data_IF_895145231703
#
_entry.id   IF_895145231703
#
_cell.length_a   1.000
_cell.length_b   1.000
_cell.length_c   1.000
_cell.angle_alpha   90.00
_cell.angle_beta   90.00
_cell.angle_gamma   90.00
#
_symmetry.space_group_name_H-M   'P 1'
#
loop_
_entity.id
_entity.type
_entity.pdbx_description
1 polymer ?
#
# COMPACT_ATOMS: atom_id res chain seq x y z
N UNK A 1 19.06 9.52 -0.44
CA UNK A 1 19.02 8.25 -1.76
C UNK A 1 18.25 7.61 -1.16
N UNK A 2 17.68 7.66 -2.29
CA UNK A 2 16.04 6.63 -2.11
C UNK A 2 16.78 5.42 -3.22
N UNK A 3 16.19 3.79 -2.00
CA UNK A 3 16.55 2.88 -1.92
C UNK A 3 15.20 1.94 -2.57
N UNK A 4 15.99 0.68 -3.68
CA UNK A 4 14.78 -0.18 -3.93
C UNK A 4 14.97 -0.78 -3.40
N UNK A 5 14.15 -1.59 -2.18
CA UNK A 5 14.23 -2.90 -1.55
C UNK A 5 13.24 -4.03 -2.25
N UNK A 6 13.65 -5.53 -2.11
CA UNK A 6 12.07 -6.40 -2.98
C UNK A 6 11.77 -6.47 -1.84
N UNK A 7 10.47 -6.45 -1.86
CA UNK A 7 9.23 -6.49 -0.43
C UNK A 7 8.35 -7.63 -1.00
N UNK A 8 8.65 -8.18 -2.23
CA UNK A 8 7.41 -9.47 -2.19
C UNK A 8 7.38 -9.91 -4.06
N UNK A 9 6.91 -10.94 -4.45
CA UNK A 9 7.03 -11.27 -5.71
C UNK A 9 5.47 -10.94 -6.19
N UNK A 10 5.25 -10.81 -7.84
CA UNK A 10 3.95 -10.45 -8.55
C UNK A 10 3.64 -11.34 -7.47
N UNK A 11 3.84 -13.09 -7.79
CA UNK A 11 2.69 -14.09 -7.63
C UNK A 11 2.10 -14.16 -6.02
N UNK A 12 2.49 -13.48 -5.33
CA UNK A 12 2.17 -13.33 -3.84
C UNK A 12 1.41 -12.14 -3.69
N UNK A 13 0.48 -11.52 -4.53
CA UNK A 13 -0.16 -10.38 -4.17
C UNK A 13 -1.27 -10.98 -5.53
N UNK A 14 -2.72 -11.13 -5.13
CA UNK A 14 -3.25 -11.43 -6.22
C UNK A 14 -4.16 -10.18 -6.25
N UNK A 15 -4.99 -10.03 -7.69
CA UNK A 15 -5.39 -9.00 -8.49
C UNK A 15 -6.74 -8.51 -7.36
N UNK A 16 -6.64 -6.88 -7.11
CA UNK A 16 -7.67 -6.57 -6.10
C UNK A 16 -7.28 -7.01 -4.60
N UNK A 17 -6.22 -7.13 -4.53
CA UNK A 17 -5.85 -7.42 -2.75
C UNK A 17 -4.52 -6.66 -2.29
N UNK A 18 -4.14 -6.91 -1.27
CA UNK A 18 -3.11 -5.85 -0.45
C UNK A 18 -2.38 -6.62 0.52
N UNK A 19 -1.28 -6.20 0.79
CA UNK A 19 -0.43 -7.15 1.92
C UNK A 19 0.48 -6.53 2.77
N UNK A 20 0.81 -6.75 3.84
CA UNK A 20 1.74 -6.06 4.23
C UNK A 20 3.25 -6.61 4.54
N UNK A 21 3.97 -5.73 3.87
CA UNK A 21 5.41 -5.81 3.70
C UNK A 21 6.19 -4.88 4.59
N UNK A 22 7.24 -5.01 4.75
CA UNK A 22 8.35 -4.67 5.50
C UNK A 22 9.60 -4.24 4.62
N UNK A 23 10.45 -2.61 4.61
CA UNK A 23 11.31 -2.25 4.18
C UNK A 23 12.00 -1.42 4.73
N UNK A 24 13.10 -1.18 4.99
CA UNK A 24 13.68 -0.43 5.63
C UNK A 24 13.18 -0.03 7.14
N UNK A 25 12.90 -1.11 7.99
CA UNK A 25 12.70 -0.99 9.19
C UNK A 25 10.62 -0.21 9.32
N UNK A 26 10.43 0.07 7.84
CA UNK A 26 9.01 0.47 7.87
C UNK A 26 8.02 -0.21 7.73
N UNK A 27 6.57 -0.68 7.86
CA UNK A 27 5.60 -1.79 7.63
C UNK A 27 4.72 -0.69 6.76
N UNK A 28 4.84 -1.33 5.43
CA UNK A 28 4.18 -0.95 4.12
C UNK A 28 3.21 -1.91 3.86
N UNK A 29 1.93 -0.95 3.37
CA UNK A 29 0.65 -2.04 2.23
C UNK A 29 1.66 -1.73 0.64
N UNK A 30 0.96 -3.17 0.57
CA UNK A 30 1.42 -3.14 -1.27
C UNK A 30 0.16 -3.78 -1.60
N UNK A 31 -0.27 -2.88 -2.81
CA UNK A 31 -1.44 -3.66 -3.67
C UNK A 31 -1.35 -3.83 -4.60
N UNK A 32 -2.15 -4.59 -5.43
CA UNK A 32 -2.50 -4.87 -6.90
C UNK A 32 -3.60 -5.01 -7.18
N UNK A 33 -3.77 -3.97 -8.38
CA UNK A 33 -4.87 -3.44 -8.87
C UNK A 33 -4.88 -3.62 -10.86
N UNK A 34 -5.36 -4.43 -11.20
CA UNK A 34 -5.02 -4.71 -12.70
C UNK A 34 -4.07 -5.06 -12.64
N UNK A 35 -3.10 -5.69 -11.85
CA UNK A 35 -1.64 -5.46 -12.66
C UNK A 35 -0.59 -4.79 -12.17
N UNK A 36 -0.91 -3.57 -11.72
CA UNK A 36 -0.08 -2.46 -11.25
C UNK A 36 -0.45 -2.56 -9.85
N UNK A 37 1.15 -2.36 -9.10
CA UNK A 37 1.25 -2.65 -8.01
C UNK A 37 1.49 -0.98 -7.34
N UNK A 38 1.08 -0.40 -5.86
CA UNK A 38 0.89 0.54 -5.13
C UNK A 38 1.34 0.42 -4.04
N UNK A 39 2.21 1.32 -3.49
CA UNK A 39 2.24 1.06 -1.70
C UNK A 39 2.39 2.35 -1.21
N UNK A 40 1.74 2.13 -0.22
CA UNK A 40 1.45 3.01 1.04
C UNK A 40 1.92 2.83 2.13
N UNK A 41 1.81 3.90 3.16
CA UNK A 41 1.98 3.36 4.85
C UNK A 41 1.15 2.66 4.83
N UNK A 42 1.47 1.17 5.84
CA UNK A 42 0.49 0.44 6.47
C UNK A 42 -0.27 1.13 7.45
N UNK A 43 0.09 1.82 8.01
CA UNK A 43 -0.65 2.93 9.29
C UNK A 43 -1.54 3.35 8.81
N UNK A 44 -2.42 3.17 9.07
CA UNK A 44 -4.13 4.40 8.98
C UNK A 44 -3.57 5.41 9.82
N UNK A 45 -3.94 6.37 9.46
CA UNK A 45 -3.82 7.99 10.15
C UNK A 45 -4.85 8.42 11.47
N UNK A 46 -5.72 7.98 11.04
CA UNK A 46 -6.65 7.60 12.08
C UNK A 46 -6.33 6.74 13.72
N UNK A 47 -6.28 5.66 13.18
CA UNK A 47 -6.34 4.44 14.58
C UNK A 47 -4.85 3.61 14.44
N UNK A 48 -4.33 3.70 13.63
CA UNK A 48 -3.27 2.90 13.25
C UNK A 48 -3.23 1.88 12.80
N UNK A 49 -4.41 1.37 12.09
CA UNK A 49 -5.12 0.06 12.12
C UNK A 49 -4.15 -0.70 10.30
N UNK A 50 -4.05 -1.82 10.32
CA UNK A 50 -3.19 -2.36 9.49
C UNK A 50 -4.25 -2.27 8.04
N UNK A 51 -3.30 -1.36 7.08
CA UNK A 51 -4.32 -0.86 5.41
C UNK A 51 -4.07 -1.86 4.40
N UNK A 52 -3.07 -2.68 4.72
CA UNK A 52 -2.11 -3.41 4.02
C UNK A 52 -3.58 -5.31 4.28
N UNK A 53 -3.77 -4.95 5.18
CA UNK A 53 -4.94 -5.99 5.19
C UNK A 53 -6.55 -5.83 5.04
N UNK A 54 -6.61 -4.45 4.55
CA UNK A 54 -7.75 -3.70 4.32
C UNK A 54 -8.48 -4.58 3.15
N UNK A 55 -10.50 -4.04 3.02
CA UNK A 55 -10.62 -4.81 1.89
C UNK A 55 -10.42 -3.59 0.70
N UNK A 56 -9.85 -3.84 -0.61
CA UNK A 56 -9.36 -3.22 -1.92
C UNK A 56 -10.61 -3.06 -2.59
N UNK A 57 -11.49 -1.86 -3.52
CA UNK A 57 -11.74 -1.51 -4.46
C UNK A 57 -11.37 -0.55 -5.10
N UNK A 58 -11.42 -1.06 -6.21
CA UNK A 58 -10.66 -0.46 -7.62
C UNK A 58 -9.15 0.26 -7.04
N UNK A 59 -8.78 1.39 -6.97
CA UNK A 59 -8.11 1.91 -6.23
C UNK A 59 -8.03 2.39 -4.99
N UNK A 60 -8.64 2.27 -3.68
CA UNK A 60 -9.19 2.59 -2.91
C UNK A 60 -8.75 1.11 -1.98
N UNK A 61 -8.54 1.45 -0.71
CA UNK A 61 -8.33 0.54 0.33
C UNK A 61 -9.38 0.95 1.56
N UNK A 62 -9.86 -0.14 2.19
CA UNK A 62 -10.83 0.76 3.35
C UNK A 62 -10.21 -0.19 4.78
N UNK A 63 -9.99 0.69 5.65
CA UNK A 63 -9.09 0.70 6.65
C UNK A 63 -9.84 -0.73 7.26
N UNK A 64 -9.53 -1.74 7.93
CA UNK A 64 -10.09 -2.71 8.46
C UNK A 64 -10.96 -2.28 9.93
N UNK A 65 -10.07 -1.37 10.43
CA UNK A 65 -11.05 -0.62 12.06
C UNK A 65 -11.75 0.20 12.05
N UNK A 66 -11.85 0.83 11.12
CA UNK A 66 -12.97 2.18 11.37
C UNK A 66 -13.47 2.38 10.10
N UNK A 67 -13.08 1.75 8.79
CA UNK A 67 -14.08 2.09 7.53
C UNK A 67 -13.46 3.40 7.01
N UNK A 68 -11.92 3.78 7.52
CA UNK A 68 -11.66 5.28 6.94
C UNK A 68 -10.94 4.57 5.23
N UNK A 69 -11.02 5.07 4.13
CA UNK A 69 -11.08 4.90 2.83
C UNK A 69 -9.64 5.69 2.35
N UNK A 70 -8.62 5.02 1.89
CA UNK A 70 -7.53 5.63 1.25
C UNK A 70 -7.07 5.07 -0.45
N UNK A 71 -7.16 5.97 -1.05
CA UNK A 71 -6.68 5.97 -2.49
C UNK A 71 -5.28 5.79 -2.33
N UNK A 72 -4.98 4.59 -2.32
CA UNK A 72 -3.45 3.57 -2.63
C UNK A 72 -2.51 4.65 -3.57
N UNK A 73 -2.95 5.24 -4.72
CA UNK A 73 -2.12 5.55 -5.99
C UNK A 73 -1.13 7.10 -5.49
N UNK A 74 -1.94 7.72 -4.41
CA UNK A 74 -1.72 8.68 -3.94
C UNK A 74 -1.13 8.80 -2.27
N UNK A 75 -1.80 8.11 -1.33
CA UNK A 75 -1.86 7.92 -0.54
C UNK A 75 -3.10 8.96 0.45
N UNK A 76 -4.00 9.42 0.02
CA UNK A 76 -4.80 10.30 0.22
C UNK A 76 -6.06 9.53 0.67
N UNK A 77 -6.94 10.15 1.65
CA UNK A 77 -8.20 9.58 2.46
C UNK A 77 -9.14 10.46 1.38
N UNK A 78 -10.34 9.43 0.94
CA UNK A 78 -11.29 10.03 0.36
C UNK A 78 -12.24 10.66 0.99
N UNK A 79 -11.71 10.15 2.65
CA UNK A 79 -13.30 10.98 3.43
C UNK A 79 -12.97 12.35 3.70
N UNK A 80 -11.39 12.63 3.48
CA UNK A 80 -10.41 13.71 4.20
C UNK A 80 -9.44 14.15 3.12
N UNK A 81 -9.94 14.97 2.40
CA UNK A 81 -8.56 15.42 1.67
C UNK A 81 -7.45 15.94 2.17
N UNK A 82 -7.32 16.95 3.36
CA UNK A 82 -6.03 17.21 4.01
C UNK A 82 -5.60 15.77 4.90
N UNK A 83 -6.01 14.58 5.19
CA UNK A 83 -5.78 13.43 5.51
C UNK A 83 -5.05 12.72 4.62
N UNK A 84 -3.17 12.61 4.35
CA UNK A 84 -2.86 11.57 3.79
C UNK A 84 -1.90 10.46 4.85
N UNK A 85 -1.70 9.37 4.12
CA UNK A 85 -0.39 8.19 4.62
C UNK A 85 0.70 8.41 3.73
N UNK A 86 1.90 8.24 3.80
CA UNK A 86 3.10 8.23 3.11
C UNK A 86 2.54 7.28 1.66
N UNK A 87 3.44 8.11 0.64
CA UNK A 87 2.89 6.80 -0.61
C UNK A 87 4.28 6.35 -1.04
N UNK A 88 5.05 5.41 -1.50
CA UNK A 88 5.90 4.86 -1.99
C UNK A 88 5.72 4.69 -3.67
N UNK A 89 7.07 4.61 -4.15
CA UNK A 89 7.19 3.90 -5.55
C UNK A 89 7.32 2.81 -5.58
N UNK A 90 7.03 2.37 -6.56
CA UNK A 90 7.15 0.58 -6.71
C UNK A 90 7.69 0.71 -7.97
N UNK A 91 8.95 -0.22 -8.41
CA UNK A 91 9.63 -1.15 -9.38
C UNK A 91 8.70 -2.67 -9.46
N UNK A 92 9.09 -2.62 -10.42
CA UNK A 92 9.25 -4.12 -11.10
C UNK A 92 10.50 -4.65 -11.63
N UNK A 93 10.82 -5.85 -11.24
CA UNK A 93 12.10 -6.17 -11.83
C UNK A 93 12.06 -7.82 -12.01
N UNK A 94 11.47 -8.12 -13.33
CA UNK A 94 11.06 -9.46 -13.30
C UNK A 94 9.76 -9.97 -13.01
N UNK A 95 9.69 -10.57 -11.59
CA UNK A 95 9.07 -11.24 -10.79
C UNK A 95 9.17 -10.64 -9.51
N UNK A 96 9.89 -9.81 -9.55
CA UNK A 96 10.70 -8.67 -8.03
C UNK A 96 9.88 -7.21 -8.25
N UNK A 97 8.93 -7.33 -6.85
CA UNK A 97 8.29 -6.02 -6.56
C UNK A 97 9.29 -5.25 -5.80
N UNK A 98 9.68 -4.07 -5.64
CA UNK A 98 10.46 -3.56 -5.28
C UNK A 98 9.82 -1.88 -4.90
N UNK A 99 10.15 -1.96 -4.15
CA UNK A 99 9.51 -0.27 -2.85
C UNK A 99 10.77 0.55 -2.74
N UNK A 100 10.37 2.45 -3.15
CA UNK A 100 11.63 2.86 -2.53
C UNK A 100 10.88 3.47 -1.20
N UNK A 101 12.25 3.17 -0.56
CA UNK A 101 12.19 3.33 1.31
C UNK A 101 13.10 4.28 1.39
#
# INVERSE_FOLDING_TARGET
MADFVKVARRGEIADGTGKVVEAGGRKIALFNSGGNFYAISNTCVHQGGPLGEGDVYGTCVVCPWHGWEYDFTTGQSVDDPMTKVACYSVKLDGDDILVEV
#
